data_IF_345207356743
#
_entry.id   IF_345207356743
#
_cell.length_a   1.000
_cell.length_b   1.000
_cell.length_c   1.000
_cell.angle_alpha   90.00
_cell.angle_beta   90.00
_cell.angle_gamma   90.00
#
_symmetry.space_group_name_H-M   'P 1'
#
loop_
_entity.id
_entity.type
_entity.pdbx_description
1 polymer ?
#
# COMPACT_ATOMS: atom_id res chain seq x y z
N UNK A 1 -11.38 -11.84 -0.97
CA UNK A 1 -12.02 -10.40 -2.03
C UNK A 1 -11.15 -10.37 -2.96
N UNK A 2 -11.65 -10.33 -3.81
CA UNK A 2 -10.42 -9.23 -4.91
C UNK A 2 -10.11 -7.95 -4.53
N UNK A 3 -9.19 -8.26 -4.87
CA UNK A 3 -8.27 -6.57 -5.64
C UNK A 3 -7.86 -6.45 -6.27
N UNK A 4 -8.82 -4.82 -7.14
CA UNK A 4 -8.47 -4.81 -8.52
C UNK A 4 -7.72 -3.15 -8.86
N UNK A 5 -6.65 -3.42 -9.18
CA UNK A 5 -6.26 -1.84 -9.51
C UNK A 5 -6.75 -1.47 -11.35
N UNK A 6 -7.14 -0.10 -11.25
CA UNK A 6 -7.60 0.38 -12.54
C UNK A 6 -7.01 1.90 -12.28
N UNK A 7 -6.47 2.36 -13.54
CA UNK A 7 -5.81 3.74 -13.74
C UNK A 7 -6.09 4.15 -14.66
N UNK A 8 -6.69 5.89 -15.16
CA UNK A 8 -6.71 6.64 -16.28
C UNK A 8 -5.32 7.51 -16.63
N UNK A 9 -4.92 7.83 -17.44
CA UNK A 9 -4.15 8.09 -17.90
C UNK A 9 -4.64 10.04 -17.91
N UNK A 10 -3.93 10.89 -17.36
CA UNK A 10 -4.32 12.35 -17.30
C UNK A 10 -3.18 13.00 -17.93
N UNK A 11 -3.77 14.15 -17.97
CA UNK A 11 -3.30 15.73 -18.35
C UNK A 11 -2.15 15.88 -16.87
N UNK A 12 -0.93 16.21 -17.63
CA UNK A 12 -0.15 16.80 -15.95
C UNK A 12 -1.11 18.16 -15.63
N UNK A 13 -1.66 18.15 -14.19
CA UNK A 13 -1.98 19.21 -13.69
C UNK A 13 -1.54 20.66 -13.54
N UNK A 14 -0.25 20.27 -13.65
CA UNK A 14 0.53 21.68 -13.66
C UNK A 14 1.35 21.59 -15.19
N UNK A 15 0.39 22.37 -15.94
CA UNK A 15 0.67 22.32 -17.89
C UNK A 15 2.22 23.46 -17.57
N UNK A 16 2.16 24.29 -16.86
CA UNK A 16 3.58 25.33 -16.92
C UNK A 16 4.54 24.53 -16.17
N UNK A 17 4.83 23.47 -15.31
CA UNK A 17 5.51 22.85 -14.23
C UNK A 17 6.49 22.22 -15.97
N UNK A 18 8.05 22.06 -15.81
CA UNK A 18 8.33 21.26 -16.37
C UNK A 18 8.14 19.88 -15.39
N UNK A 19 7.32 19.10 -16.37
CA UNK A 19 6.70 17.73 -15.66
C UNK A 19 8.51 16.88 -16.05
N UNK A 20 8.66 16.07 -15.22
CA UNK A 20 10.08 15.18 -15.01
C UNK A 20 9.96 13.84 -16.36
N UNK A 21 10.91 13.84 -16.96
CA UNK A 21 10.97 13.19 -18.54
C UNK A 21 10.89 11.73 -17.70
N UNK A 22 9.77 11.46 -18.35
CA UNK A 22 8.83 9.88 -18.02
C UNK A 22 8.15 9.78 -17.03
N UNK A 23 7.49 11.05 -16.19
CA UNK A 23 6.05 10.99 -15.67
C UNK A 23 4.87 10.58 -16.40
N UNK A 24 4.10 9.90 -15.44
CA UNK A 24 2.70 9.26 -15.92
C UNK A 24 1.70 9.66 -15.02
N UNK A 25 0.98 11.28 -15.16
CA UNK A 25 0.32 11.29 -14.13
C UNK A 25 -1.24 10.57 -14.16
N UNK A 26 -1.90 9.78 -13.58
CA UNK A 26 -2.95 8.78 -13.60
C UNK A 26 -3.69 9.74 -12.62
N UNK A 27 -5.24 8.89 -12.39
CA UNK A 27 -5.71 9.11 -11.64
C UNK A 27 -6.04 6.92 -11.22
N UNK A 28 -5.73 6.84 -10.02
CA UNK A 28 -5.08 5.56 -9.72
C UNK A 28 -6.25 5.15 -8.48
N UNK A 29 -6.74 3.68 -8.86
CA UNK A 29 -7.83 3.55 -7.75
C UNK A 29 -7.99 1.87 -7.41
N UNK A 30 -7.43 1.71 -6.03
CA UNK A 30 -7.74 0.36 -5.86
C UNK A 30 -8.71 -0.05 -4.88
N UNK A 31 -9.63 -0.91 -5.90
CA UNK A 31 -10.44 -1.03 -5.33
C UNK A 31 -10.92 -2.63 -4.80
N UNK A 32 -12.10 -3.02 -3.82
CA UNK A 32 -12.22 -4.55 -3.34
C UNK A 32 -12.92 -4.56 -3.60
N UNK A 33 -13.86 -6.24 -4.17
CA UNK A 33 -14.95 -6.85 -4.92
C UNK A 33 -15.15 -7.95 -4.12
N UNK A 34 -16.19 -8.28 -3.66
CA UNK A 34 -16.92 -9.43 -3.19
C UNK A 34 -17.59 -10.03 -4.28
N UNK A 35 -18.00 -11.26 -4.51
CA UNK A 35 -18.60 -11.77 -5.40
C UNK A 35 -18.62 -11.16 -6.55
N UNK A 36 -18.13 -10.45 -7.34
CA UNK A 36 -17.91 -9.55 -8.76
C UNK A 36 -18.81 -8.18 -8.13
N UNK A 37 -19.10 -7.96 -7.12
CA UNK A 37 -19.93 -6.44 -6.75
C UNK A 37 -18.77 -5.65 -6.04
N UNK A 38 -18.78 -4.26 -6.36
CA UNK A 38 -17.99 -3.59 -5.79
C UNK A 38 -18.02 -3.51 -4.37
N UNK A 39 -17.32 -3.32 -3.19
CA UNK A 39 -17.38 -3.39 -2.54
C UNK A 39 -16.72 -2.46 -1.34
N UNK A 40 -15.86 -1.75 -1.60
CA UNK A 40 -14.83 -0.86 -1.15
C UNK A 40 -13.94 -0.31 -1.67
N UNK A 41 -13.64 1.15 -2.07
CA UNK A 41 -12.43 1.58 -3.03
C UNK A 41 -11.53 2.18 -1.54
N UNK A 42 -10.44 1.92 -1.69
CA UNK A 42 -9.30 2.23 -0.76
C UNK A 42 -8.27 2.70 -1.21
N UNK A 43 -8.18 3.27 -2.49
CA UNK A 43 -7.52 4.00 -3.18
C UNK A 43 -8.25 4.26 -4.08
N UNK A 44 -8.35 5.95 -4.22
CA UNK A 44 -8.54 6.57 -5.49
C UNK A 44 -8.07 7.90 -5.29
N UNK A 45 -6.92 8.60 -6.06
CA UNK A 45 -5.60 9.12 -5.90
C UNK A 45 -5.03 9.81 -7.29
N UNK A 46 -4.76 11.26 -7.22
CA UNK A 46 -4.19 11.29 -8.69
C UNK A 46 -2.52 11.73 -8.27
N UNK A 47 -1.47 10.45 -9.10
CA UNK A 47 -0.25 10.53 -8.30
C UNK A 47 0.39 10.50 -10.05
N UNK A 48 1.70 10.65 -9.82
CA UNK A 48 2.63 9.44 -11.09
C UNK A 48 2.63 8.14 -11.00
N UNK A 49 2.30 7.64 -11.57
CA UNK A 49 1.72 5.91 -12.08
C UNK A 49 2.86 5.34 -12.35
N UNK A 50 4.26 6.24 -12.31
CA UNK A 50 5.26 5.31 -12.45
C UNK A 50 6.48 5.11 -11.38
N UNK A 51 6.14 6.24 -10.18
CA UNK A 51 6.58 6.17 -9.35
C UNK A 51 5.63 5.23 -8.22
N UNK A 52 4.20 5.14 -8.34
CA UNK A 52 3.36 4.01 -7.71
C UNK A 52 3.65 2.62 -8.25
N UNK A 53 3.52 2.35 -9.44
CA UNK A 53 3.66 1.26 -10.16
C UNK A 53 4.97 0.57 -9.70
N UNK A 54 6.34 1.57 -9.48
CA UNK A 54 7.41 1.39 -9.74
C UNK A 54 7.81 0.64 -8.14
N UNK A 55 7.44 1.37 -7.14
CA UNK A 55 7.15 0.90 -5.69
C UNK A 55 6.24 -0.63 -5.57
N UNK A 56 5.35 -0.91 -5.86
CA UNK A 56 4.82 -1.71 -5.73
C UNK A 56 5.27 -3.02 -6.22
N UNK A 57 5.56 -3.17 -7.60
CA UNK A 57 6.78 -3.86 -8.52
C UNK A 57 8.35 -4.41 -7.35
N UNK A 58 8.31 -3.10 -6.82
CA UNK A 58 9.96 -3.32 -6.31
C UNK A 58 9.46 -3.91 -4.45
N UNK A 59 8.06 -3.84 -4.03
CA UNK A 59 8.06 -4.65 -2.81
C UNK A 59 7.07 -5.69 -3.16
N UNK A 60 6.91 -6.34 -4.52
CA UNK A 60 5.63 -7.15 -4.48
C UNK A 60 6.14 -8.20 -3.95
N UNK A 61 7.15 -8.70 -3.68
CA UNK A 61 7.66 -10.30 -2.87
C UNK A 61 7.71 -10.16 -1.23
N UNK A 62 8.32 -9.00 -0.76
CA UNK A 62 8.07 -8.34 0.69
C UNK A 62 6.27 -8.63 1.22
N UNK A 63 5.36 -7.73 0.41
CA UNK A 63 3.92 -7.68 0.76
C UNK A 63 3.53 -9.37 0.65
N UNK A 64 3.64 -10.32 -0.57
CA UNK A 64 3.70 -11.52 -0.50
C UNK A 64 3.96 -12.67 0.45
N UNK A 65 5.13 -12.48 1.09
CA UNK A 65 5.89 -13.28 1.98
C UNK A 65 6.78 -13.04 3.37
N UNK A 66 6.92 -11.47 3.23
CA UNK A 66 7.07 -10.88 4.75
C UNK A 66 6.38 -10.96 5.73
N UNK A 67 6.17 -12.05 7.16
CA UNK A 67 5.73 -11.85 8.52
C UNK A 67 5.73 -10.17 8.83
N UNK A 68 4.43 -10.02 9.50
CA UNK A 68 5.13 -8.14 10.56
C UNK A 68 6.15 -8.97 11.79
N UNK A 69 7.14 -7.65 11.51
CA UNK A 69 8.37 -8.19 12.70
C UNK A 69 7.67 -7.91 13.71
N UNK A 70 6.23 -7.82 14.29
CA UNK A 70 5.91 -7.58 15.99
C UNK A 70 5.07 -9.19 16.85
N UNK A 71 5.91 -9.77 17.51
CA UNK A 71 5.87 -10.98 18.06
C UNK A 71 4.24 -11.36 18.09
N UNK A 72 3.66 -10.59 18.77
CA UNK A 72 2.29 -10.35 19.33
C UNK A 72 1.37 -9.75 18.46
N UNK A 73 0.94 -9.99 17.14
CA UNK A 73 -0.46 -9.14 16.75
C UNK A 73 -1.92 -9.86 16.75
N UNK A 74 -2.41 -10.00 17.31
CA UNK A 74 -3.49 -10.34 17.12
C UNK A 74 -4.62 -9.54 16.87
N UNK A 75 -4.36 -8.52 15.57
CA UNK A 75 -5.13 -7.50 15.53
C UNK A 75 -4.89 -6.88 13.76
N UNK A 76 -5.15 -6.17 13.04
CA UNK A 76 -4.97 -6.16 11.69
C UNK A 76 -3.79 -5.36 11.70
N UNK A 77 -2.98 -5.62 10.67
CA UNK A 77 -1.54 -5.28 10.39
C UNK A 77 -1.00 -3.78 10.54
N UNK A 78 -2.63 -2.64 10.07
CA UNK A 78 -2.10 -0.91 10.52
C UNK A 78 -2.47 -1.17 12.18
N UNK A 79 -3.19 -1.78 12.62
CA UNK A 79 -3.27 -1.48 14.33
C UNK A 79 -2.26 -1.96 14.97
N UNK A 80 -1.82 -2.82 14.64
CA UNK A 80 -0.63 -3.70 15.51
C UNK A 80 0.53 -2.86 15.37
N UNK A 81 0.84 -2.05 13.81
CA UNK A 81 1.80 -1.18 13.73
C UNK A 81 1.74 0.29 14.36
N UNK A 82 0.16 0.65 14.26
CA UNK A 82 -0.25 1.83 15.25
C UNK A 82 0.24 1.82 17.03
N UNK A 83 -0.20 0.42 17.21
CA UNK A 83 -0.10 0.24 18.92
C UNK A 83 1.55 0.44 19.10
N UNK A 84 2.54 -0.06 17.93
CA UNK A 84 3.66 -0.75 18.38
C UNK A 84 4.32 0.55 18.58
N UNK A 85 4.00 1.96 17.67
CA UNK A 85 4.82 3.14 17.75
C UNK A 85 3.75 3.55 19.13
N UNK A 86 2.68 4.19 19.36
CA UNK A 86 2.30 4.66 20.64
C UNK A 86 2.69 3.76 22.04
N UNK A 87 2.93 2.62 22.05
CA UNK A 87 3.48 2.30 23.03
C UNK A 87 5.15 2.27 23.09
N UNK A 88 6.04 2.93 22.10
CA UNK A 88 7.21 3.21 22.56
C UNK A 88 7.65 3.50 23.53
N UNK A 89 8.51 2.80 24.27
CA UNK A 89 9.20 3.76 25.66
C UNK A 89 10.23 4.31 25.35
N UNK A 90 10.46 5.28 25.83
CA UNK A 90 12.26 5.71 25.00
C UNK A 90 13.06 4.82 25.96
N UNK A 91 13.14 4.30 27.32
CA UNK A 91 13.93 3.49 28.27
C UNK A 91 13.97 1.89 27.99
N UNK A 92 13.08 1.54 26.70
CA UNK A 92 13.59 0.05 26.69
C UNK A 92 13.46 -0.09 25.11
N UNK A 93 14.05 0.63 24.15
CA UNK A 93 13.89 1.07 22.87
C UNK A 93 15.03 -0.25 22.21
N UNK A 94 14.08 -1.34 21.48
CA UNK A 94 14.81 -2.11 20.79
C UNK A 94 15.74 -1.41 19.80
N UNK A 95 16.18 -1.16 19.24
CA UNK A 95 16.84 -0.26 17.73
C UNK A 95 16.28 -1.07 16.75
N UNK A 96 16.97 -2.53 16.68
CA UNK A 96 17.08 -4.17 16.22
C UNK A 96 15.39 -3.90 15.60
N UNK A 97 14.20 -3.74 16.80
CA UNK A 97 13.30 -4.19 16.04
C UNK A 97 12.41 -2.65 15.47
N UNK A 98 12.86 -1.83 16.26
CA UNK A 98 12.14 -0.03 15.76
C UNK A 98 12.52 -0.42 14.00
N UNK A 99 13.42 -0.42 13.42
CA UNK A 99 14.49 -0.31 12.19
C UNK A 99 13.22 -1.60 11.42
N UNK A 100 13.88 -2.56 12.13
CA UNK A 100 12.60 -3.96 11.52
C UNK A 100 11.44 -3.44 11.14
N UNK A 101 10.76 -2.78 12.10
CA UNK A 101 9.36 -2.23 11.97
C UNK A 101 9.34 -1.13 10.65
N UNK A 102 10.15 -0.38 10.56
CA UNK A 102 10.20 0.72 9.90
C UNK A 102 10.53 0.61 8.99
N UNK A 103 11.72 -0.85 8.32
CA UNK A 103 11.40 -1.40 7.42
C UNK A 103 10.27 -2.00 6.53
N UNK A 104 9.59 -2.72 7.10
CA UNK A 104 8.42 -3.11 7.14
C UNK A 104 7.13 -2.47 6.34
N UNK A 105 7.46 -1.37 7.03
CA UNK A 105 6.15 0.09 6.63
C UNK A 105 6.79 0.37 5.62
N UNK A 106 8.03 0.63 5.00
CA UNK A 106 8.16 0.81 3.97
C UNK A 106 7.78 0.34 2.74
N UNK A 107 7.97 -0.74 2.74
CA UNK A 107 7.67 -1.90 1.80
C UNK A 107 6.10 -2.67 1.73
N UNK A 108 5.51 -2.21 2.77
CA UNK A 108 3.75 -2.32 2.83
C UNK A 108 3.21 -1.60 2.86
N UNK A 109 3.39 -0.25 3.57
CA UNK A 109 2.25 0.91 3.63
C UNK A 109 2.19 1.55 2.17
N UNK A 110 1.37 1.65 1.82
CA UNK A 110 0.88 2.58 0.84
C UNK A 110 1.46 3.84 0.66
N UNK A 111 1.68 4.71 1.61
CA UNK A 111 1.87 6.01 1.78
C UNK A 111 3.86 6.21 1.12
N UNK A 112 4.56 5.28 1.07
CA UNK A 112 5.80 4.85 0.54
C UNK A 112 5.97 4.53 -0.75
N UNK A 113 4.66 4.21 -1.13
CA UNK A 113 4.53 4.02 -2.98
C UNK A 113 3.81 5.81 -3.13
N UNK A 114 3.09 6.06 -2.13
CA UNK A 114 2.29 8.08 -2.64
C UNK A 114 3.24 9.01 -1.87
N UNK A 115 4.06 8.94 -1.74
CA UNK A 115 4.94 9.91 -0.83
C UNK A 115 4.84 11.48 -0.87
N UNK A 116 4.11 12.27 -0.85
CA UNK A 116 3.48 13.65 -0.71
C UNK A 116 2.59 13.57 -0.67
N UNK A 117 1.28 12.80 -1.14
CA UNK A 117 0.00 12.35 -0.57
C UNK A 117 -0.17 12.64 0.93
N UNK A 118 -1.59 13.29 1.01
CA UNK A 118 -2.24 13.07 2.14
C UNK A 118 -3.05 11.65 2.18
N UNK A 119 -2.41 10.67 1.38
CA UNK A 119 -3.11 9.04 1.74
C UNK A 119 -3.24 8.67 3.17
N UNK A 120 -3.83 8.15 3.37
CA UNK A 120 -3.87 6.94 4.83
C UNK A 120 -3.10 6.36 5.25
N UNK A 121 -2.65 5.47 6.23
CA UNK A 121 -1.66 4.15 6.54
C UNK A 121 -2.18 3.14 6.41
N UNK A 122 -2.47 3.16 4.68
CA UNK A 122 -3.32 1.55 4.40
C UNK A 122 -1.95 0.39 3.94
N UNK A 123 -2.07 -0.53 4.75
CA UNK A 123 -1.08 -1.37 4.74
C UNK A 123 -1.50 -2.35 3.84
N UNK A 124 -0.70 -3.28 2.89
CA UNK A 124 -0.91 -4.39 1.97
C UNK A 124 0.26 -5.49 2.89
N UNK A 125 -0.45 -6.91 3.72
CA UNK A 125 0.74 -7.75 3.84
C UNK A 125 0.29 -9.03 4.27
N UNK A 126 1.26 -9.87 4.64
CA UNK A 126 0.22 -10.93 5.03
C UNK A 126 0.22 -11.34 6.35
N UNK A 127 -0.35 -11.54 6.90
CA UNK A 127 -0.72 -12.38 8.50
C UNK A 127 -1.26 -13.76 8.47
N UNK A 128 -1.12 -14.67 9.14
CA UNK A 128 -1.39 -16.21 8.99
C UNK A 128 -1.61 -17.04 7.74
N UNK A 129 -0.52 -16.32 6.66
CA UNK A 129 -0.32 -17.00 5.61
C UNK A 129 -1.75 -16.56 4.79
N UNK A 130 -2.07 -15.77 4.74
CA UNK A 130 -3.47 -15.14 4.31
C UNK A 130 -3.08 -13.45 3.90
N UNK A 131 -3.19 -12.59 2.87
CA UNK A 131 -3.10 -11.65 2.81
C UNK A 131 -4.18 -10.11 2.64
N UNK A 132 -3.61 -9.63 3.26
CA UNK A 132 -4.62 -8.32 4.21
C UNK A 132 -4.30 -7.08 3.41
N UNK A 133 -5.50 -6.37 3.24
CA UNK A 133 -5.82 -5.03 3.53
C UNK A 133 -6.36 -4.29 4.60
N UNK A 134 -5.22 -3.47 5.23
CA UNK A 134 -5.51 -3.12 6.49
C UNK A 134 -5.48 -1.47 6.37
N UNK A 135 -6.41 -1.06 7.73
CA UNK A 135 -6.08 0.31 7.92
C UNK A 135 -6.85 0.67 9.25
N UNK A 136 -6.04 1.22 9.27
CA UNK A 136 -6.51 1.83 11.02
C UNK A 136 -5.94 3.36 11.84
N UNK A 137 -6.84 4.15 12.03
CA UNK A 137 -6.94 5.28 12.70
C UNK A 137 -7.86 5.08 14.08
N UNK A 138 -8.04 6.46 15.04
CA UNK A 138 -8.26 6.55 16.25
C UNK A 138 -10.22 6.47 16.33
N UNK A 139 -10.55 6.63 14.68
CA UNK A 139 -12.04 6.48 14.54
C UNK A 139 -12.62 5.35 13.91
N UNK A 140 -11.83 5.10 12.77
CA UNK A 140 -12.09 4.25 12.20
C UNK A 140 -10.75 2.54 11.82
N UNK A 141 -11.56 1.33 12.21
CA UNK A 141 -10.70 0.76 11.29
C UNK A 141 -11.25 -0.54 10.52
N UNK A 142 -10.36 -1.14 9.75
CA UNK A 142 -10.68 -2.25 8.68
C UNK A 142 -10.00 -2.74 8.65
N UNK A 143 -10.00 -4.37 8.29
CA UNK A 143 -9.21 -5.37 8.05
C UNK A 143 -9.65 -6.50 6.79
N UNK A 144 -9.22 -6.48 5.71
CA UNK A 144 -10.08 -7.45 4.49
C UNK A 144 -8.91 -8.68 4.15
N UNK A 145 -9.60 -9.56 3.96
CA UNK A 145 -8.64 -10.69 3.75
C UNK A 145 -8.92 -10.43 2.50
N UNK A 146 -7.96 -10.68 1.47
CA UNK A 146 -7.71 -10.20 0.09
C UNK A 146 -6.56 -11.31 -0.82
N UNK A 147 -7.36 -11.56 -2.24
CA UNK A 147 -6.79 -12.67 -3.15
C UNK A 147 -5.77 -11.05 -4.21
N UNK A 148 -4.56 -11.46 -3.82
CA UNK A 148 -3.71 -10.72 -5.32
C UNK A 148 -3.65 -10.90 -6.33
N UNK A 149 -4.78 -12.23 -7.05
CA UNK A 149 -4.18 -12.65 -8.12
C UNK A 149 -4.15 -11.84 -9.30
N UNK A 150 -5.48 -11.22 -9.69
CA UNK A 150 -5.70 -10.45 -10.53
C UNK A 150 -4.98 -9.08 -10.31
N UNK A 151 -5.04 -8.74 -9.06
CA UNK A 151 -4.08 -7.54 -8.83
C UNK A 151 -2.63 -6.98 -9.50
N UNK A 152 -2.14 -8.81 -9.15
CA UNK A 152 -0.89 -8.76 -9.74
C UNK A 152 -0.66 -8.60 -11.28
N UNK A 153 -1.68 -9.79 -12.06
CA UNK A 153 -1.73 -9.05 -13.35
C UNK A 153 -2.29 -7.80 -13.86
N UNK A 154 -2.84 -7.56 -13.22
CA UNK A 154 -3.23 -6.15 -13.41
C UNK A 154 -1.44 -4.96 -13.57
N UNK A 155 -1.26 -4.89 -12.38
CA UNK A 155 0.00 -4.38 -11.88
C UNK A 155 1.30 -4.57 -13.45
N UNK A 156 1.38 -5.81 -13.35
CA UNK A 156 2.49 -6.02 -14.56
C UNK A 156 2.05 -5.77 -16.43
N UNK A 157 1.05 -5.59 -15.96
CA UNK A 157 0.53 -5.26 -17.28
C UNK A 157 1.12 -3.84 -17.42
N UNK A 158 0.35 -2.67 -16.39
CA UNK A 158 0.14 -1.71 -16.18
C UNK A 158 1.27 -0.96 -16.23
N UNK A 159 2.75 -1.48 -15.52
CA UNK A 159 4.10 -1.26 -14.90
C UNK A 159 4.53 -1.57 -16.60
N UNK A 160 3.97 -2.44 -17.07
CA UNK A 160 4.52 -2.28 -18.91
C UNK A 160 4.68 -1.41 -19.59
N UNK A 161 3.17 -1.03 -19.62
CA UNK A 161 2.24 -0.03 -20.24
C UNK A 161 3.39 1.44 -19.62
N UNK A 162 3.28 1.59 -19.10
CA UNK A 162 3.65 3.16 -18.54
C UNK A 162 5.10 2.76 -18.89
N UNK A 163 6.29 1.81 -18.64
CA UNK A 163 7.23 2.16 -19.10
C UNK A 163 7.52 2.08 -20.30
N UNK A 164 7.06 1.75 -21.33
CA UNK A 164 7.73 2.08 -22.62
C UNK A 164 6.63 3.18 -23.27
#
# INVERSE_FOLDING_TARGET
MDMILEYDLLDHPHKHEPSSIGERWANIKLKLFRDDTHFKTIVDWQWDAVVFFSWLQQNIINILNEPLPIPVCQESIAKCLFDFYKNLDDEHLDDDLLDAVYSYRVRHGLRFGLRGTDIPNIYLGMQDRKHYVSFYDEIEEWNYEISLDIFLNQLNNAYFLIKT
#
